data_IF_496070325907
#
_entry.id   IF_496070325907
#
_cell.length_a   1.000
_cell.length_b   1.000
_cell.length_c   1.000
_cell.angle_alpha   90.00
_cell.angle_beta   90.00
_cell.angle_gamma   90.00
#
_symmetry.space_group_name_H-M   'P 1'
#
loop_
_entity.id
_entity.type
_entity.pdbx_description
1 polymer ?
#
# COMPACT_ATOMS: atom_id res chain seq x y z
N UNK A 1 4.51 6.18 6.72
CA UNK A 1 3.73 6.43 7.45
C UNK A 1 2.41 5.59 6.73
N UNK A 2 1.95 5.75 5.10
CA UNK A 2 0.82 4.93 4.67
C UNK A 2 0.67 3.05 5.16
N UNK A 3 1.45 2.60 5.49
CA UNK A 3 1.46 1.10 5.93
C UNK A 3 0.99 1.02 7.03
N UNK A 4 0.72 2.05 7.99
CA UNK A 4 0.20 1.79 9.12
C UNK A 4 -1.30 1.63 8.94
N UNK A 5 -1.83 2.39 7.86
CA UNK A 5 -3.59 1.77 7.73
C UNK A 5 -3.62 0.64 7.63
N UNK A 6 -2.60 -0.32 7.19
CA UNK A 6 -3.15 -1.54 7.37
C UNK A 6 -3.28 -2.54 8.75
N UNK A 7 -2.61 -1.42 9.87
CA UNK A 7 -2.81 -2.21 11.43
C UNK A 7 -4.16 -1.76 11.76
N UNK A 8 -4.74 -0.55 11.49
CA UNK A 8 -5.81 -0.32 12.16
C UNK A 8 -7.20 -1.04 12.56
N UNK A 9 -7.56 -1.16 13.78
CA UNK A 9 -8.45 -2.11 13.89
C UNK A 9 -9.81 -1.67 14.61
N UNK A 10 -9.77 -0.30 15.49
CA UNK A 10 -10.56 0.45 15.63
C UNK A 10 -10.60 2.56 15.62
N UNK A 11 -11.48 2.49 15.90
CA UNK A 11 -11.72 4.23 16.09
C UNK A 11 -10.46 4.89 16.65
N UNK A 12 -10.15 4.43 18.02
CA UNK A 12 -8.85 5.03 18.60
C UNK A 12 -7.62 4.87 17.80
N UNK A 13 -7.26 3.74 17.18
CA UNK A 13 -6.19 3.65 15.86
C UNK A 13 -5.97 4.69 15.25
N UNK A 14 -7.30 4.96 14.13
CA UNK A 14 -7.58 5.80 12.99
C UNK A 14 -7.22 7.10 13.88
N UNK A 15 -8.02 7.74 14.87
CA UNK A 15 -7.80 8.94 16.04
C UNK A 15 -6.43 8.90 15.35
N UNK A 16 -5.45 8.25 16.44
CA UNK A 16 -4.02 8.44 16.38
C UNK A 16 -3.18 8.86 15.19
N UNK A 17 -3.81 7.97 14.36
CA UNK A 17 -3.37 8.15 12.94
C UNK A 17 -3.36 9.82 12.49
N UNK A 18 -4.71 10.12 12.59
CA UNK A 18 -5.08 11.29 12.20
C UNK A 18 -4.26 12.57 12.73
N UNK A 19 -4.73 12.37 14.00
CA UNK A 19 -3.73 13.20 14.58
C UNK A 19 -2.32 13.97 14.57
N UNK A 20 -2.03 12.27 14.37
CA UNK A 20 -0.20 13.20 13.79
C UNK A 20 -0.69 13.09 12.17
N UNK A 21 -1.02 13.06 11.51
CA UNK A 21 -1.29 13.65 10.07
C UNK A 21 -1.32 15.21 10.34
N UNK A 22 -2.59 15.78 10.97
CA UNK A 22 -3.30 16.62 11.22
C UNK A 22 -1.94 17.77 11.51
N UNK A 23 -0.88 17.25 13.10
CA UNK A 23 0.20 17.89 13.80
C UNK A 23 0.69 18.31 12.76
N UNK A 24 1.68 17.10 12.18
CA UNK A 24 2.28 16.86 10.81
C UNK A 24 2.25 17.91 9.83
N UNK A 25 1.48 18.20 9.48
CA UNK A 25 0.62 19.33 8.16
C UNK A 25 0.80 18.15 7.04
N UNK A 26 0.18 16.53 7.23
CA UNK A 26 -0.07 15.46 6.35
C UNK A 26 -1.50 16.02 5.90
N UNK A 27 -1.70 15.66 4.93
CA UNK A 27 -3.06 15.97 4.34
C UNK A 27 -4.08 14.74 4.05
N UNK A 28 -4.61 14.24 4.76
CA UNK A 28 -4.91 12.96 4.71
C UNK A 28 -6.47 13.66 3.43
N UNK A 29 -6.42 12.54 2.36
CA UNK A 29 -7.42 12.36 1.10
C UNK A 29 -8.13 11.65 0.93
N UNK A 30 -9.42 11.58 0.23
CA UNK A 30 -10.18 10.68 0.28
C UNK A 30 -10.81 11.33 -1.03
N UNK A 31 -10.97 10.69 -2.16
CA UNK A 31 -11.49 10.93 -3.88
C UNK A 31 -10.73 12.51 -3.45
N UNK A 32 -9.29 12.78 -4.04
CA UNK A 32 -9.13 14.20 -3.75
C UNK A 32 -9.74 15.64 -2.89
N UNK A 33 -10.35 14.62 -1.90
CA UNK A 33 -11.31 15.77 -1.02
C UNK A 33 -9.99 15.56 0.18
N UNK A 34 -10.18 16.70 0.94
CA UNK A 34 -9.18 16.48 2.21
C UNK A 34 -10.18 16.40 3.55
N UNK A 35 -9.67 15.87 4.38
CA UNK A 35 -10.21 15.15 5.86
C UNK A 35 -9.89 15.47 6.74
N UNK A 36 -10.46 16.33 7.45
CA UNK A 36 -9.89 16.46 8.91
C UNK A 36 -11.25 15.71 9.84
N UNK A 37 -10.68 15.44 11.14
CA UNK A 37 -11.14 14.75 12.23
C UNK A 37 -12.88 15.28 12.23
N UNK A 38 -12.99 16.08 12.11
CA UNK A 38 -13.76 17.28 12.63
C UNK A 38 -15.13 16.98 11.47
N UNK A 39 -15.01 16.40 10.03
CA UNK A 39 -15.45 15.68 8.95
C UNK A 39 -15.94 14.42 9.42
N UNK A 40 -15.79 13.59 10.15
CA UNK A 40 -15.91 11.96 10.44
C UNK A 40 -16.14 11.82 11.79
N UNK A 41 -17.67 11.25 11.73
CA UNK A 41 -17.91 10.75 12.88
C UNK A 41 -17.30 9.07 13.16
N UNK A 42 -16.76 8.80 13.96
CA UNK A 42 -16.21 8.11 14.64
C UNK A 42 -17.25 6.91 15.65
N UNK A 43 -17.15 5.32 14.87
CA UNK A 43 -18.07 4.62 16.00
C UNK A 43 -16.88 3.25 16.28
N UNK A 44 -16.96 2.60 17.05
CA UNK A 44 -16.17 1.71 17.92
C UNK A 44 -14.99 0.86 16.56
N UNK A 45 -15.58 0.35 15.63
CA UNK A 45 -15.20 -0.35 13.96
C UNK A 45 -15.01 0.62 13.12
N UNK A 46 -16.42 1.81 12.66
CA UNK A 46 -17.10 1.93 12.03
C UNK A 46 -16.53 3.93 11.78
N UNK A 47 -16.67 4.60 10.58
CA UNK A 47 -16.80 5.39 10.92
C UNK A 47 -17.37 6.04 9.73
N UNK A 48 -18.13 7.47 9.72
CA UNK A 48 -19.30 8.06 8.47
C UNK A 48 -18.69 9.35 8.08
N UNK A 49 -18.46 9.85 7.46
CA UNK A 49 -17.39 10.92 6.44
C UNK A 49 -19.52 11.68 5.87
N UNK A 50 -19.37 12.90 6.62
CA UNK A 50 -20.16 13.97 6.22
C UNK A 50 -20.09 14.76 5.05
N UNK A 51 -20.11 14.79 3.55
CA UNK A 51 -19.82 15.53 2.89
C UNK A 51 -20.96 16.85 2.66
N UNK A 52 -21.59 17.18 3.42
CA UNK A 52 -22.08 18.71 3.28
C UNK A 52 -23.72 17.93 3.00
N UNK A 53 -24.16 16.70 3.02
CA UNK A 53 -25.43 16.57 2.41
C UNK A 53 -25.75 15.14 1.78
N UNK A 54 -24.30 14.40 1.32
CA UNK A 54 -24.24 13.02 1.20
C UNK A 54 -23.31 12.15 2.47
N UNK A 55 -23.55 11.29 3.04
CA UNK A 55 -22.66 10.51 3.94
C UNK A 55 -22.63 9.16 3.55
N UNK A 56 -20.94 9.25 3.47
CA UNK A 56 -20.21 7.83 3.53
C UNK A 56 -20.05 7.23 4.14
N UNK A 57 -19.93 6.08 4.59
CA UNK A 57 -19.59 4.87 6.02
C UNK A 57 -18.54 4.06 5.20
N UNK A 58 -17.30 4.12 6.19
CA UNK A 58 -16.60 3.14 6.21
C UNK A 58 -16.18 2.23 7.48
N UNK A 59 -15.63 0.90 6.89
CA UNK A 59 -15.03 0.21 7.93
C UNK A 59 -13.87 0.16 8.45
N UNK A 60 -13.62 0.32 9.79
CA UNK A 60 -12.36 0.80 10.32
C UNK A 60 -11.61 -0.99 9.81
N UNK A 61 -10.35 -1.41 9.36
CA UNK A 61 -9.39 -2.58 9.20
C UNK A 61 -8.49 -1.74 7.87
N UNK A 62 -7.95 -3.06 7.65
CA UNK A 62 -7.15 -2.97 6.36
C UNK A 62 -7.24 -2.33 4.64
N UNK A 63 -8.48 -2.56 4.76
CA UNK A 63 -9.05 -1.74 3.98
C UNK A 63 -8.42 -0.22 3.17
N UNK A 64 -8.77 0.67 4.65
CA UNK A 64 -8.31 1.90 4.68
C UNK A 64 -7.02 2.14 4.22
N UNK A 65 -6.06 1.06 4.16
CA UNK A 65 -4.69 1.46 3.24
C UNK A 65 -4.95 2.22 2.18
N UNK A 66 -5.91 1.54 1.38
CA UNK A 66 -6.73 2.17 -0.32
C UNK A 66 -7.65 2.98 -0.69
N UNK A 67 -8.23 3.26 0.97
CA UNK A 67 -9.18 3.71 0.96
C UNK A 67 -8.53 5.70 1.29
N UNK A 68 -7.63 5.84 1.81
CA UNK A 68 -7.02 7.15 2.12
C UNK A 68 -5.62 7.43 1.22
N UNK A 69 -5.64 8.32 0.98
CA UNK A 69 -4.18 8.82 0.40
C UNK A 69 -3.50 10.26 1.30
N UNK A 70 -2.32 9.70 1.25
CA UNK A 70 -1.74 10.90 2.33
C UNK A 70 -0.77 11.79 1.07
N UNK A 71 -1.22 13.28 1.46
CA UNK A 71 -0.40 13.98 0.88
C UNK A 71 1.09 14.52 1.87
N UNK A 72 2.52 14.38 1.74
CA UNK A 72 3.37 15.05 2.77
C UNK A 72 3.76 16.18 2.33
N UNK A 73 4.60 16.77 2.92
CA UNK A 73 4.91 18.21 2.84
C UNK A 73 6.15 17.94 1.97
N UNK A 74 6.64 16.89 2.06
CA UNK A 74 8.13 16.49 1.47
C UNK A 74 8.18 15.68 0.42
N UNK A 75 6.94 15.82 -0.16
CA UNK A 75 6.58 15.12 -1.45
C UNK A 75 6.26 13.51 -0.85
N UNK A 76 5.87 12.73 -2.28
CA UNK A 76 5.47 11.29 -2.10
C UNK A 76 6.53 10.47 -1.61
N UNK A 77 6.42 9.39 -0.84
CA UNK A 77 7.66 8.68 -0.25
C UNK A 77 8.17 7.99 -1.42
N UNK A 78 9.71 7.42 -1.65
CA UNK A 78 10.55 6.82 -2.45
C UNK A 78 10.20 5.37 -2.82
N UNK A 79 9.67 4.75 -4.14
CA UNK A 79 9.67 3.86 -4.47
C UNK A 79 9.92 2.78 -3.59
N UNK A 80 9.40 1.41 -3.02
CA UNK A 80 9.66 0.48 -2.24
C UNK A 80 9.93 0.77 -0.70
N UNK A 81 10.22 2.10 0.10
CA UNK A 81 10.57 2.83 0.98
C UNK A 81 8.83 2.98 1.66
N UNK A 82 8.36 1.89 2.24
CA UNK A 82 6.82 1.70 2.92
C UNK A 82 6.85 2.39 4.23
N UNK A 83 8.40 2.46 4.80
CA UNK A 83 7.90 2.60 6.13
C UNK A 83 8.69 4.28 6.28
N UNK A 84 9.17 4.99 5.19
CA UNK A 84 8.89 6.54 5.08
C UNK A 84 8.09 7.20 5.51
N UNK A 85 8.11 8.53 6.73
CA UNK A 85 7.61 9.17 7.70
C UNK A 85 7.15 7.99 9.19
N UNK A 86 7.32 7.10 8.69
CA UNK A 86 7.31 6.09 10.00
C UNK A 86 8.69 6.90 10.95
N UNK A 87 8.23 6.88 12.35
CA UNK A 87 9.57 7.67 13.11
C UNK A 87 8.82 6.48 14.55
N UNK A 88 9.45 5.54 15.23
CA UNK A 88 9.08 4.10 15.78
C UNK A 88 9.94 4.33 17.12
N UNK A 89 9.76 3.94 18.04
CA UNK A 89 10.18 3.88 19.44
C UNK A 89 9.44 1.83 19.50
N UNK A 90 10.23 1.05 20.04
CA UNK A 90 10.06 -0.20 20.30
C UNK A 90 10.66 0.19 22.00
N UNK A 91 9.45 -1.05 22.39
CA UNK A 91 9.54 -0.79 24.03
C UNK A 91 8.74 -2.17 24.13
N UNK A 92 10.28 -2.51 25.10
CA UNK A 92 10.24 -3.89 25.57
C UNK A 92 10.90 -4.75 24.43
N UNK A 93 11.52 -5.57 25.01
CA UNK A 93 12.15 -6.65 23.41
C UNK A 93 10.83 -7.75 22.93
N UNK A 94 11.57 -8.08 21.50
CA UNK A 94 10.54 -8.76 20.72
C UNK A 94 10.57 -10.53 20.95
N UNK A 95 9.81 -11.33 21.18
CA UNK A 95 9.90 -12.33 21.71
C UNK A 95 9.99 -12.96 20.27
N UNK A 96 9.61 -13.12 18.80
CA UNK A 96 9.72 -13.52 17.92
C UNK A 96 10.10 -13.69 16.60
N UNK A 97 10.69 -12.57 17.11
CA UNK A 97 12.12 -11.51 16.28
C UNK A 97 13.15 -11.01 17.18
N UNK A 98 14.39 -11.04 16.46
CA UNK A 98 15.44 -10.46 17.09
C UNK A 98 15.46 -8.49 16.69
N UNK A 99 15.22 -8.28 17.80
CA UNK A 99 15.21 -6.74 17.52
C UNK A 99 15.94 -5.81 16.35
N UNK A 100 16.89 -6.08 16.64
CA UNK A 100 18.37 -5.83 15.75
C UNK A 100 17.93 -5.56 14.32
N UNK A 101 17.17 -6.93 14.08
CA UNK A 101 17.35 -7.29 12.53
C UNK A 101 16.22 -6.46 11.96
N UNK A 102 15.13 -6.40 12.91
CA UNK A 102 13.73 -5.61 13.15
C UNK A 102 14.10 -3.93 12.51
N UNK A 103 15.01 -3.62 13.64
CA UNK A 103 15.29 -2.25 13.37
C UNK A 103 16.15 -1.96 12.09
N UNK A 104 17.10 -2.96 11.24
CA UNK A 104 17.53 -3.14 10.50
C UNK A 104 16.95 -2.90 8.99
N UNK A 105 15.73 -3.95 9.14
CA UNK A 105 14.89 -3.83 8.22
C UNK A 105 13.71 -2.57 8.33
N UNK A 106 13.41 -2.22 9.24
CA UNK A 106 12.92 -0.26 9.26
C UNK A 106 13.55 0.23 8.62
N UNK A 107 14.56 0.40 8.58
CA UNK A 107 15.36 1.63 8.74
C UNK A 107 15.56 1.55 6.71
N UNK A 108 16.28 -0.04 6.81
CA UNK A 108 16.13 0.12 5.22
C UNK A 108 14.73 0.61 4.58
N UNK A 109 13.56 0.12 4.61
CA UNK A 109 12.46 0.74 4.26
C UNK A 109 11.72 2.11 4.42
N UNK A 110 13.24 2.65 5.05
CA UNK A 110 13.11 4.41 5.22
C UNK A 110 12.23 4.75 6.43
N UNK A 111 12.17 3.85 7.26
CA UNK A 111 11.43 4.26 8.85
C UNK A 111 12.66 4.53 9.61
N UNK A 112 12.52 5.49 10.57
CA UNK A 112 13.27 5.88 11.75
C UNK A 112 12.83 4.94 13.08
N UNK A 113 14.16 4.58 14.08
CA UNK A 113 13.38 4.09 14.83
C UNK A 113 14.64 5.17 16.34
N UNK A 114 13.71 5.29 17.15
CA UNK A 114 14.38 6.46 18.39
C UNK A 114 14.22 5.79 19.44
N UNK A 115 14.77 6.00 20.52
CA UNK A 115 14.33 5.34 22.12
C UNK A 115 13.65 5.97 22.44
N UNK A 116 13.39 7.38 22.64
CA UNK A 116 12.59 8.23 23.47
C UNK A 116 11.44 8.70 22.72
N UNK A 117 10.13 8.85 23.10
CA UNK A 117 9.46 9.52 22.98
C UNK A 117 9.01 10.53 22.98
N UNK A 118 8.99 11.43 21.37
CA UNK A 118 8.56 12.77 21.12
C UNK A 118 7.32 13.05 20.22
N UNK A 119 6.93 14.33 20.13
CA UNK A 119 6.25 14.61 19.44
C UNK A 119 5.91 14.35 18.07
N UNK A 120 7.51 13.94 16.97
CA UNK A 120 7.22 13.43 15.91
C UNK A 120 7.01 11.79 16.03
N UNK A 121 6.94 11.24 16.98
CA UNK A 121 7.03 9.94 16.74
C UNK A 121 5.59 9.56 16.68
N UNK A 122 5.01 8.28 15.54
CA UNK A 122 3.75 8.12 14.93
C UNK A 122 3.44 6.32 15.65
N UNK A 123 4.61 5.80 15.72
CA UNK A 123 4.45 4.52 15.97
C UNK A 123 4.93 3.93 17.30
N UNK A 124 4.31 2.86 18.14
CA UNK A 124 5.51 2.28 19.35
C UNK A 124 4.86 0.99 19.19
N UNK A 125 5.98 -0.15 18.90
CA UNK A 125 5.76 -1.26 19.51
C UNK A 125 5.63 -1.57 20.42
N UNK A 126 5.08 -2.59 21.36
CA UNK A 126 4.98 -3.10 22.56
C UNK A 126 5.83 -4.74 22.43
N UNK A 127 6.53 -4.81 22.86
CA UNK A 127 7.56 -6.39 23.47
C UNK A 127 7.18 -6.74 24.78
N UNK A 128 7.93 -7.70 25.10
CA UNK A 128 7.84 -7.97 26.44
C UNK A 128 8.79 -7.15 27.31
N UNK A 129 8.58 -7.03 28.52
CA UNK A 129 8.94 -6.42 30.07
C UNK A 129 8.77 -4.54 28.92
N UNK A 130 8.03 -4.38 28.60
CA UNK A 130 7.45 -2.97 28.39
C UNK A 130 7.41 -1.79 29.56
N UNK A 131 8.44 -1.04 29.08
CA UNK A 131 8.24 0.33 29.94
C UNK A 131 6.67 0.67 30.21
N UNK A 132 6.38 1.19 31.25
CA UNK A 132 4.95 1.31 31.38
C UNK A 132 4.93 3.38 31.51
N UNK A 133 6.08 3.58 31.47
CA UNK A 133 6.01 4.48 31.81
C UNK A 133 6.18 5.56 30.34
N UNK A 134 6.98 5.02 29.46
CA UNK A 134 6.94 5.20 27.89
C UNK A 134 5.27 4.92 27.39
N UNK A 135 4.50 3.74 28.00
CA UNK A 135 3.40 3.67 27.47
C UNK A 135 2.22 4.81 27.74
N UNK A 136 2.58 5.34 29.02
CA UNK A 136 1.58 6.68 29.40
C UNK A 136 1.61 7.68 28.23
N UNK A 137 3.17 8.09 28.01
CA UNK A 137 3.17 9.26 27.79
C UNK A 137 2.93 9.29 26.08
N UNK A 138 3.16 7.90 25.69
CA UNK A 138 2.34 7.80 24.06
C UNK A 138 0.92 7.93 24.19
N UNK A 139 0.40 7.50 24.89
CA UNK A 139 -1.16 7.50 25.27
C UNK A 139 -1.61 8.79 25.58
N UNK A 140 -0.86 9.54 26.37
CA UNK A 140 -1.22 10.67 26.68
C UNK A 140 -1.22 11.76 25.56
N UNK A 141 0.05 11.38 24.73
CA UNK A 141 0.40 12.34 23.04
C UNK A 141 -1.06 12.21 22.38
N UNK A 142 -1.56 10.93 22.26
CA UNK A 142 -2.97 10.76 21.16
C UNK A 142 -2.73 11.13 19.68
N UNK A 143 -1.29 10.89 19.39
CA UNK A 143 -1.07 10.57 18.44
C UNK A 143 0.15 9.26 17.86
N UNK A 144 0.03 8.86 18.61
CA UNK A 144 1.45 7.58 18.05
C UNK A 144 0.40 5.92 18.64
N UNK A 145 0.85 5.41 17.24
CA UNK A 145 0.01 4.61 16.94
C UNK A 145 0.64 3.03 17.68
N UNK A 146 -0.35 2.66 18.99
CA UNK A 146 0.25 1.49 20.16
C UNK A 146 0.14 0.52 18.91
N UNK A 147 1.12 -0.41 18.54
CA UNK A 147 0.77 -1.90 18.49
C UNK A 147 1.59 -2.89 19.25
N UNK A 148 1.16 -4.23 18.74
CA UNK A 148 1.43 -5.10 19.48
C UNK A 148 2.80 -5.50 18.43
N UNK A 149 3.97 -7.07 19.21
CA UNK A 149 4.34 -7.30 17.96
C UNK A 149 3.60 -8.37 16.85
N UNK A 150 2.76 -8.81 16.79
CA UNK A 150 1.90 -9.76 15.98
C UNK A 150 0.71 -8.22 14.99
N UNK A 151 0.54 -7.76 15.61
CA UNK A 151 0.48 -6.62 14.73
C UNK A 151 1.30 -6.01 13.59
N UNK A 152 2.18 -5.71 14.05
CA UNK A 152 3.51 -4.79 13.82
C UNK A 152 4.21 -6.36 12.77
N UNK A 153 4.31 -7.22 12.52
CA UNK A 153 4.76 -8.43 11.82
C UNK A 153 3.85 -7.92 10.52
N UNK A 154 2.95 -7.93 10.74
CA UNK A 154 1.71 -7.87 9.30
C UNK A 154 2.12 -7.05 8.32
N UNK A 155 2.52 -5.68 8.75
CA UNK A 155 3.40 -4.60 8.08
C UNK A 155 4.29 -4.94 7.56
N UNK A 156 4.89 -5.73 8.31
CA UNK A 156 6.43 -5.90 7.56
C UNK A 156 6.45 -6.57 6.38
N UNK A 157 6.71 -6.60 5.20
CA UNK A 157 7.21 -6.77 3.90
C UNK A 157 7.16 -8.19 3.92
N UNK A 158 6.58 -9.22 3.61
CA UNK A 158 6.96 -10.86 3.60
C UNK A 158 8.23 -10.84 2.97
N UNK A 159 9.35 -11.77 3.87
CA UNK A 159 10.44 -12.14 3.16
C UNK A 159 10.16 -12.57 1.26
N UNK A 160 10.36 -11.46 0.83
CA UNK A 160 10.42 -12.16 -0.57
C UNK A 160 11.15 -12.78 -0.87
N UNK A 161 10.49 -14.35 -1.51
CA UNK A 161 10.66 -15.11 -1.87
C UNK A 161 12.53 -15.40 -3.22
N UNK A 162 13.24 -15.51 -2.85
CA UNK A 162 14.17 -15.03 -3.87
C UNK A 162 13.27 -15.57 -5.40
N UNK A 163 13.78 -14.72 -6.45
CA UNK A 163 12.70 -14.89 -7.52
C UNK A 163 13.33 -16.25 -7.90
N UNK A 164 12.11 -17.64 -8.14
CA UNK A 164 12.63 -18.85 -7.87
C UNK A 164 12.50 -18.64 -9.95
N UNK A 165 13.77 -18.60 -9.90
CA UNK A 165 13.93 -18.42 -11.55
C UNK A 165 12.94 -19.59 -12.00
N UNK A 166 12.13 -18.70 -12.89
CA UNK A 166 10.54 -19.16 -13.67
C UNK A 166 11.93 -20.64 -14.48
N UNK A 167 11.78 -21.73 -14.28
CA UNK A 167 12.07 -22.72 -15.07
C UNK A 167 11.01 -22.17 -16.62
N UNK A 168 11.54 -21.73 -17.60
CA UNK A 168 10.51 -21.01 -19.22
C UNK A 168 10.47 -22.80 -19.44
N UNK A 169 8.88 -23.03 -19.26
CA UNK A 169 8.64 -24.07 -19.86
C UNK A 169 9.03 -23.94 -21.24
N UNK A 170 9.47 -24.95 -21.77
CA UNK A 170 9.98 -25.15 -23.06
C UNK A 170 8.68 -24.97 -24.28
N UNK A 171 9.27 -23.90 -24.43
CA UNK A 171 8.11 -23.28 -25.31
C UNK A 171 7.08 -24.65 -26.44
N UNK A 172 5.99 -24.99 -26.09
CA UNK A 172 5.54 -26.09 -27.03
C UNK A 172 6.06 -25.22 -28.57
N UNK A 173 5.99 -26.02 -29.73
CA UNK A 173 6.09 -26.02 -30.44
C UNK A 173 5.11 -25.70 -30.96
N UNK A 174 4.58 -24.91 -31.48
CA UNK A 174 3.34 -24.38 -32.56
C UNK A 174 3.72 -25.22 -33.63
N UNK A 175 2.44 -26.23 -34.10
CA UNK A 175 2.64 -26.81 -35.76
C UNK A 175 2.99 -25.67 -36.17
N UNK A 176 4.45 -25.77 -37.60
CA UNK A 176 4.18 -24.86 -38.63
C UNK A 176 3.04 -24.50 -39.62
N UNK A 177 2.49 -23.62 -38.91
CA UNK A 177 0.92 -23.49 -39.62
C UNK A 177 1.07 -21.74 -40.20
N UNK A 178 1.35 -21.82 -41.43
CA UNK A 178 0.94 -20.47 -42.42
C UNK A 178 2.02 -18.99 -41.76
N UNK A 179 2.70 -18.91 -42.99
CA UNK A 179 3.70 -17.95 -43.04
C UNK A 179 3.32 -16.70 -42.20
N UNK A 180 4.08 -16.25 -41.18
CA UNK A 180 3.21 -14.71 -40.55
C UNK A 180 3.50 -13.92 -41.43
N UNK A 181 4.37 -14.15 -42.30
CA UNK A 181 4.25 -12.59 -43.45
C UNK A 181 3.11 -12.50 -44.34
N UNK A 182 2.64 -13.29 -44.93
CA UNK A 182 1.66 -14.23 -45.43
C UNK A 182 0.57 -13.59 -45.25
N UNK A 183 0.29 -14.19 -43.58
CA UNK A 183 -0.90 -13.33 -42.56
C UNK A 183 -0.99 -11.77 -42.29
N UNK A 184 -0.07 -11.36 -42.57
CA UNK A 184 0.08 -10.05 -41.99
C UNK A 184 0.42 -9.30 -43.47
N UNK A 185 0.19 -10.01 -45.01
CA UNK A 185 -0.48 -8.99 -45.84
C UNK A 185 -2.19 -9.24 -46.37
N UNK A 186 -2.36 -10.96 -45.71
CA UNK A 186 -3.54 -10.70 -45.77
C UNK A 186 -4.69 -9.79 -45.26
N UNK A 187 -4.08 -9.78 -43.91
CA UNK A 187 -4.55 -8.54 -43.06
C UNK A 187 -4.80 -6.84 -43.39
N UNK A 188 -3.86 -6.88 -44.27
CA UNK A 188 -3.98 -5.49 -44.20
C UNK A 188 -4.64 -5.36 -45.75
N UNK A 189 -4.85 -6.33 -46.51
CA UNK A 189 -5.28 -6.34 -48.00
C UNK A 189 -6.92 -6.17 -47.11
N UNK A 190 -7.54 -7.09 -46.73
CA UNK A 190 -9.10 -7.33 -45.83
C UNK A 190 -9.06 -5.78 -45.11
N UNK A 191 -8.34 -5.14 -44.62
CA UNK A 191 -8.38 -3.71 -43.84
C UNK A 191 -8.18 -2.43 -44.51
N UNK A 192 -8.19 -2.77 -46.27
CA UNK A 192 -8.09 -1.65 -47.17
C UNK A 192 -9.67 -0.96 -47.11
N UNK A 193 -9.41 0.47 -47.31
CA UNK A 193 -10.93 0.78 -47.66
C UNK A 193 -11.55 0.69 -48.96
N UNK A 194 -10.49 0.21 -50.13
CA UNK A 194 -9.89 0.13 -51.89
C UNK A 194 -10.91 -1.66 -51.63
N UNK A 195 -11.85 -1.77 -52.50
CA UNK A 195 -12.43 -2.87 -52.64
C UNK A 195 -11.54 -3.55 -53.63
N UNK A 196 -11.08 -3.27 -54.44
CA UNK A 196 -10.19 -3.93 -55.51
C UNK A 196 -8.83 -4.75 -54.61
N UNK A 197 -8.64 -4.13 -53.21
CA UNK A 197 -7.72 -4.77 -52.28
C UNK A 197 -7.90 -5.89 -51.75
N UNK A 198 -9.00 -5.99 -51.29
CA UNK A 198 -10.08 -6.28 -50.31
C UNK A 198 -10.15 -7.73 -50.99
N UNK A 199 -10.65 -7.61 -52.71
CA UNK A 199 -10.91 -8.78 -53.42
C UNK A 199 -9.67 -9.52 -53.76
N UNK A 200 -8.81 -9.22 -54.07
CA UNK A 200 -7.52 -9.55 -53.88
C UNK A 200 -7.03 -10.37 -52.99
N UNK A 201 -6.95 -10.04 -51.62
CA UNK A 201 -7.28 -10.52 -50.45
C UNK A 201 -7.93 -11.49 -50.69
N UNK A 202 -9.09 -11.95 -50.47
CA UNK A 202 -9.62 -13.05 -51.15
C UNK A 202 -9.45 -14.19 -52.15
N UNK A 203 -8.78 -13.59 -52.86
CA UNK A 203 -8.09 -14.50 -54.44
C UNK A 203 -6.76 -15.52 -53.25
N UNK A 204 -5.90 -14.48 -52.69
CA UNK A 204 -4.54 -14.44 -52.12
C UNK A 204 -5.34 -15.54 -50.86
N UNK A 205 -6.16 -15.68 -49.82
CA UNK A 205 -6.98 -16.84 -49.34
C UNK A 205 -7.20 -18.04 -50.03
N UNK A 206 -7.82 -17.82 -50.75
CA UNK A 206 -8.62 -18.83 -52.16
C UNK A 206 -6.81 -20.01 -52.17
N UNK A 207 -5.95 -19.69 -52.70
CA UNK A 207 -4.97 -19.69 -53.24
C UNK A 207 -3.93 -20.44 -52.15
N UNK A 208 -4.42 -20.64 -50.37
CA UNK A 208 -3.71 -21.23 -49.38
C UNK A 208 -4.65 -22.06 -48.86
N UNK A 209 -5.89 -22.25 -48.98
CA UNK A 209 -6.44 -23.67 -49.21
C UNK A 209 -6.17 -24.77 -49.87
#
# INVERSE_FOLDING_TARGET
MKVLFKTLKNSKDLTRVLNYCENNRIETLHNESSLTLDVIKLEETRGVINWGGYGSSFEIGSNLFNYFKLDYPGGPPPRGKSFTHVKMVMNGILKNNDTEEVIQKVEKLGGLVVQDVDDKVNLMVIGEKADKQLLKKAEELNQILILDEERFIQILPAKRKLPVKRQIKPRKVLPQTVDKNVLRKLKKLFTSRDNDLINQGHEVLRSLS
#
